data_IF_198491387814
#
_entry.id   IF_198491387814
#
_cell.length_a   1.000
_cell.length_b   1.000
_cell.length_c   1.000
_cell.angle_alpha   90.00
_cell.angle_beta   90.00
_cell.angle_gamma   90.00
#
_symmetry.space_group_name_H-M   'P 1'
#
loop_
_entity.id
_entity.type
_entity.pdbx_description
1 polymer ?
#
# COMPACT_ATOMS: atom_id res chain seq x y z
N UNK A 1 32.66 -0.77 12.84
CA UNK A 1 30.77 -0.49 12.78
C UNK A 1 30.55 -1.55 12.13
N UNK A 2 29.41 -2.54 12.83
CA UNK A 2 28.94 -3.38 11.77
C UNK A 2 28.33 -3.06 11.38
N UNK A 3 28.29 -3.20 9.61
CA UNK A 3 26.52 -2.70 9.10
C UNK A 3 25.79 -4.13 9.36
N UNK A 4 24.59 -3.40 10.45
CA UNK A 4 23.86 -4.41 10.85
C UNK A 4 22.55 -4.85 9.29
N UNK A 5 22.92 -4.73 8.48
CA UNK A 5 22.09 -5.23 7.47
C UNK A 5 20.73 -5.54 8.03
N UNK A 6 19.77 -4.43 7.46
CA UNK A 6 18.48 -4.74 8.09
C UNK A 6 17.69 -6.06 7.38
N UNK A 7 17.27 -6.70 8.14
CA UNK A 7 16.43 -7.62 7.46
C UNK A 7 15.68 -7.61 6.57
N UNK A 8 15.31 -8.41 5.43
CA UNK A 8 14.36 -8.28 4.78
C UNK A 8 12.69 -8.54 5.48
N UNK A 9 11.85 -7.66 5.34
CA UNK A 9 10.62 -8.34 5.37
C UNK A 9 9.86 -9.13 4.96
N UNK A 10 9.16 -9.95 5.85
CA UNK A 10 8.20 -10.89 6.27
C UNK A 10 6.96 -10.54 5.55
N UNK A 11 6.19 -11.73 4.94
CA UNK A 11 4.70 -11.43 4.62
C UNK A 11 3.76 -11.46 6.38
N UNK A 12 4.52 -11.92 7.72
CA UNK A 12 3.99 -11.92 8.52
C UNK A 12 3.93 -10.20 9.22
N UNK A 13 5.54 -9.33 8.58
CA UNK A 13 5.45 -7.86 8.99
C UNK A 13 4.30 -7.07 8.39
N UNK A 14 3.96 -7.18 7.07
CA UNK A 14 2.96 -6.81 6.39
C UNK A 14 1.56 -6.91 7.54
N UNK A 15 1.23 -8.42 7.73
CA UNK A 15 -0.48 -8.42 8.14
C UNK A 15 -0.04 -7.73 9.61
N UNK A 16 0.94 -7.82 10.36
CA UNK A 16 0.79 -6.98 11.60
C UNK A 16 0.42 -5.82 11.12
N UNK A 17 1.21 -5.20 10.53
CA UNK A 17 1.10 -3.42 10.06
C UNK A 17 -0.50 -2.91 9.71
N UNK A 18 -0.83 -4.09 8.96
CA UNK A 18 -2.43 -3.92 8.04
C UNK A 18 -3.40 -3.71 9.50
N UNK A 19 -3.01 -4.57 10.75
CA UNK A 19 -3.77 -5.06 11.81
C UNK A 19 -3.35 -3.67 12.90
N UNK A 20 -2.04 -2.90 13.44
CA UNK A 20 -1.97 -1.99 13.85
C UNK A 20 -2.67 -0.74 12.88
N UNK A 21 -2.52 -0.91 11.54
CA UNK A 21 -3.26 0.59 10.66
C UNK A 21 -4.39 0.79 10.93
N UNK A 22 -5.29 0.07 11.46
CA UNK A 22 -6.66 -0.21 12.27
C UNK A 22 -6.97 0.63 13.50
N UNK A 23 -6.14 0.31 14.47
CA UNK A 23 -6.26 0.90 15.49
C UNK A 23 -5.56 2.52 15.50
N UNK A 24 -4.66 3.32 14.28
CA UNK A 24 -4.13 4.44 14.11
C UNK A 24 -5.37 5.65 13.58
N UNK A 25 -5.10 6.81 14.29
CA UNK A 25 -6.14 7.91 13.65
C UNK A 25 -5.81 8.27 12.79
N UNK A 26 -6.19 9.31 11.97
CA UNK A 26 -6.35 9.65 10.41
C UNK A 26 -5.25 10.32 10.19
N UNK A 27 -4.69 11.16 11.31
CA UNK A 27 -3.49 11.67 11.35
C UNK A 27 -2.07 11.01 10.96
N UNK A 28 -2.42 10.01 12.05
CA UNK A 28 -1.13 9.07 12.11
C UNK A 28 -1.03 8.16 10.50
N UNK A 29 -2.06 7.89 9.97
CA UNK A 29 -2.05 7.37 8.45
C UNK A 29 -1.57 7.88 7.55
N UNK A 30 -1.97 9.36 7.88
CA UNK A 30 -1.35 10.39 6.76
C UNK A 30 -0.38 10.83 7.07
N UNK A 31 0.63 10.87 7.84
CA UNK A 31 1.93 11.06 8.80
C UNK A 31 2.29 9.64 7.78
N UNK A 32 2.22 8.77 7.85
CA UNK A 32 2.80 7.27 7.50
C UNK A 32 2.96 7.02 5.90
N UNK A 33 1.25 8.03 5.10
CA UNK A 33 1.49 8.32 3.78
C UNK A 33 2.13 9.09 3.17
N UNK A 34 2.57 10.36 3.61
CA UNK A 34 3.30 11.73 3.59
C UNK A 34 5.06 10.69 3.13
N UNK A 35 5.08 10.08 4.22
CA UNK A 35 6.75 9.67 4.07
C UNK A 35 7.52 8.76 3.36
N UNK A 36 6.24 8.37 2.36
CA UNK A 36 6.59 7.58 1.38
C UNK A 36 7.29 8.20 -0.29
N UNK A 37 8.52 7.62 0.10
CA UNK A 37 9.75 8.11 -0.62
C UNK A 37 9.76 7.10 -2.22
N UNK A 38 9.43 5.78 -1.76
CA UNK A 38 9.60 4.76 -2.88
C UNK A 38 8.46 3.99 -3.08
N UNK A 39 7.24 4.47 -3.61
CA UNK A 39 6.24 4.03 -4.16
C UNK A 39 6.32 1.99 -5.11
N UNK A 40 7.39 1.47 -5.21
CA UNK A 40 7.91 0.40 -5.49
C UNK A 40 8.06 -0.40 -4.15
N UNK A 41 8.78 0.05 -3.37
CA UNK A 41 9.45 -1.19 -2.29
C UNK A 41 8.74 -0.35 -1.24
N UNK A 42 7.35 -0.38 -0.57
CA UNK A 42 6.57 0.12 0.60
C UNK A 42 7.29 -0.46 1.89
N UNK A 43 7.36 0.10 2.72
CA UNK A 43 7.34 -0.80 3.99
C UNK A 43 6.29 -1.52 4.97
N UNK A 44 5.68 -2.37 5.36
CA UNK A 44 4.97 -2.82 5.88
C UNK A 44 4.71 -1.61 6.80
N UNK A 45 4.86 -0.64 7.31
CA UNK A 45 3.76 0.27 7.75
C UNK A 45 3.25 1.03 6.73
N UNK A 46 4.26 1.53 5.17
CA UNK A 46 3.24 2.48 4.54
C UNK A 46 1.83 1.10 3.96
N UNK A 47 2.62 0.39 3.56
CA UNK A 47 1.24 -0.52 3.26
C UNK A 47 0.00 -0.68 3.56
N UNK A 48 0.32 -0.98 5.22
CA UNK A 48 -0.73 -1.02 6.22
C UNK A 48 -1.67 0.57 6.05
N UNK A 49 -0.90 1.50 6.44
CA UNK A 49 -1.42 2.95 6.24
C UNK A 49 -2.01 3.18 5.06
N UNK A 50 -1.69 3.14 3.90
CA UNK A 50 -2.34 2.92 2.77
C UNK A 50 -3.61 2.33 2.55
N UNK A 51 -3.69 1.02 2.60
CA UNK A 51 -4.81 0.26 2.73
C UNK A 51 -6.05 0.36 3.89
N UNK A 52 -5.52 1.03 4.88
CA UNK A 52 -6.67 1.67 5.45
C UNK A 52 -7.22 3.08 5.67
N UNK A 53 -6.21 3.92 4.87
CA UNK A 53 -7.04 4.91 4.34
C UNK A 53 -7.56 4.87 3.06
N UNK A 54 -7.48 4.05 2.68
CA UNK A 54 -8.62 3.58 1.48
C UNK A 54 -9.67 2.85 1.73
N UNK A 55 -9.98 1.87 2.85
CA UNK A 55 -10.41 0.89 3.82
C UNK A 55 -11.67 2.45 3.76
N UNK A 56 -11.27 3.42 4.84
CA UNK A 56 -11.85 4.52 5.18
C UNK A 56 -12.13 5.38 4.27
N UNK A 57 -11.80 5.36 3.04
CA UNK A 57 -12.29 6.02 1.52
C UNK A 57 -11.55 7.73 1.88
N UNK A 58 -10.84 7.99 2.71
CA UNK A 58 -9.95 9.26 2.64
C UNK A 58 -8.96 9.15 1.58
N UNK A 59 -8.31 8.48 0.69
CA UNK A 59 -7.87 8.32 -0.43
C UNK A 59 -8.53 7.35 -1.53
N UNK A 60 -8.11 8.11 -2.88
CA UNK A 60 -8.88 6.85 -3.96
C UNK A 60 -8.04 5.50 -3.79
N UNK A 61 -9.29 4.63 -3.89
CA UNK A 61 -9.14 3.40 -4.44
C UNK A 61 -7.98 3.43 -5.87
N UNK A 62 -7.10 2.45 -5.85
CA UNK A 62 -6.04 2.66 -6.90
C UNK A 62 -7.11 2.21 -8.19
N UNK A 63 -7.28 2.99 -9.24
CA UNK A 63 -7.58 3.03 -10.30
C UNK A 63 -6.78 1.60 -11.04
N UNK A 64 -7.88 0.56 -10.95
CA UNK A 64 -7.57 -0.87 -11.47
C UNK A 64 -7.43 -0.89 -12.94
N UNK A 65 -6.32 -0.90 -13.84
CA UNK A 65 -5.79 -0.37 -15.49
C UNK A 65 -7.19 -1.45 -15.86
N UNK A 66 -7.62 0.01 -16.68
CA UNK A 66 -8.89 -0.62 -17.76
C UNK A 66 -8.48 -1.60 -18.36
N UNK A 67 -8.73 -2.47 -18.42
CA UNK A 67 -8.47 -3.85 -19.58
C UNK A 67 -9.23 -3.56 -20.50
N UNK A 68 -9.80 -2.60 -20.71
CA UNK A 68 -10.28 -2.38 -22.54
C UNK A 68 -9.62 -2.50 -23.36
N UNK A 69 -9.70 -3.61 -23.75
CA UNK A 69 -8.94 -4.34 -25.03
C UNK A 69 -9.75 -5.82 -24.53
N UNK A 70 -10.89 -6.11 -25.17
CA UNK A 70 -11.77 -6.79 -26.06
C UNK A 70 -11.57 -6.22 -27.63
N UNK A 71 -10.97 -6.82 -28.16
CA UNK A 71 -10.54 -6.18 -29.45
C UNK A 71 -11.60 -7.15 -30.00
N UNK A 72 -13.26 -6.77 -30.50
CA UNK A 72 -13.69 -7.53 -30.90
C UNK A 72 -13.63 -7.69 -32.30
N UNK A 73 -12.85 -8.89 -32.65
CA UNK A 73 -12.77 -9.69 -33.75
C UNK A 73 -13.86 -10.08 -34.94
N UNK A 74 -14.57 -8.99 -34.78
CA UNK A 74 -16.31 -9.39 -36.04
C UNK A 74 -15.94 -7.86 -36.87
N UNK A 75 -15.71 -8.33 -37.97
CA UNK A 75 -15.62 -7.76 -39.44
C UNK A 75 -15.23 -8.33 -40.51
N UNK A 76 -15.70 -8.23 -41.56
CA UNK A 76 -16.70 -8.78 -42.02
C UNK A 76 -17.38 -10.07 -43.01
#
# INVERSE_FOLDING_TARGET
>A
MSDQKRRPYSLQDFVYAEAEAILRSKEQLFEEFAGVTDWVNLTPAQDGAIRELKRRRLIPPERQPRTDGHVDVSSP
#
